data_IF_806177944711
#
_entry.id   IF_806177944711
#
_cell.length_a   1.000
_cell.length_b   1.000
_cell.length_c   1.000
_cell.angle_alpha   90.00
_cell.angle_beta   90.00
_cell.angle_gamma   90.00
#
_symmetry.space_group_name_H-M   'P 1'
#
loop_
_entity.id
_entity.type
_entity.pdbx_description
1 polymer ?
#
# COMPACT_ATOMS: atom_id res chain seq x y z
N UNK A 1 14.37 -19.30 12.40
CA UNK A 1 13.12 -18.59 13.01
C UNK A 1 12.69 -19.95 13.78
N UNK A 2 11.33 -18.97 14.33
CA UNK A 2 10.71 -19.34 15.70
C UNK A 2 9.71 -20.05 15.41
N UNK A 3 8.54 -21.16 15.86
CA UNK A 3 7.66 -21.15 15.85
C UNK A 3 6.42 -20.51 15.50
N UNK A 4 6.87 -19.65 17.25
CA UNK A 4 6.06 -18.58 17.73
C UNK A 4 5.70 -17.32 17.18
N UNK A 5 6.89 -16.70 15.83
CA UNK A 5 7.02 -16.33 15.32
C UNK A 5 6.17 -16.02 13.66
N UNK A 6 6.41 -17.53 13.33
CA UNK A 6 5.17 -17.83 12.44
C UNK A 6 3.90 -17.77 12.35
N UNK A 7 3.58 -18.44 14.15
CA UNK A 7 2.01 -18.25 14.10
C UNK A 7 1.95 -16.77 14.38
N UNK A 8 2.88 -15.97 14.84
CA UNK A 8 1.74 -14.44 14.58
C UNK A 8 2.21 -13.86 13.29
N UNK A 9 2.83 -14.47 12.32
CA UNK A 9 2.45 -14.32 10.94
C UNK A 9 1.44 -14.50 10.53
N UNK A 10 0.84 -15.73 10.59
CA UNK A 10 0.27 -16.24 9.97
C UNK A 10 -1.42 -15.28 10.64
N UNK A 11 -1.44 -15.38 11.76
CA UNK A 11 -2.42 -14.65 12.51
C UNK A 11 -2.81 -13.31 12.03
N UNK A 12 -1.82 -12.36 11.79
CA UNK A 12 -1.37 -11.43 11.29
C UNK A 12 -2.08 -11.24 9.48
N UNK A 13 -1.52 -12.08 8.72
CA UNK A 13 -2.21 -12.70 7.54
C UNK A 13 -4.16 -12.62 7.66
N UNK A 14 -3.76 -13.75 8.32
CA UNK A 14 -5.62 -13.55 8.61
C UNK A 14 -6.37 -12.31 8.59
N UNK A 15 -5.56 -11.65 9.75
CA UNK A 15 -6.61 -10.19 10.48
C UNK A 15 -6.56 -9.24 9.24
N UNK A 16 -4.65 -9.75 8.34
CA UNK A 16 -4.70 -7.93 7.11
C UNK A 16 -5.87 -7.90 5.94
N UNK A 17 -6.07 -9.59 5.56
CA UNK A 17 -6.42 -10.65 4.61
C UNK A 17 -6.89 -11.49 4.30
N UNK A 18 -8.24 -11.34 4.83
CA UNK A 18 -9.16 -12.31 5.75
C UNK A 18 -9.66 -13.05 3.75
N UNK A 19 -10.01 -12.86 2.76
CA UNK A 19 -10.82 -12.74 1.79
C UNK A 19 -9.29 -13.67 0.22
N UNK A 20 -8.30 -13.52 0.99
CA UNK A 20 -6.72 -13.61 -0.20
C UNK A 20 -7.32 -15.30 -0.52
N UNK A 21 -6.89 -15.09 -1.95
CA UNK A 21 -6.68 -17.05 -2.71
C UNK A 21 -5.79 -17.27 -1.53
N UNK A 22 -5.60 -18.88 -1.46
CA UNK A 22 -4.56 -19.51 -0.55
C UNK A 22 -3.14 -19.83 -1.40
N UNK A 23 -3.46 -19.38 -2.87
CA UNK A 23 -2.03 -19.59 -3.72
C UNK A 23 -1.18 -18.09 -3.06
N UNK A 24 -1.73 -17.23 -3.02
CA UNK A 24 -1.29 -15.98 -2.90
C UNK A 24 -0.75 -15.85 -1.70
N UNK A 25 -1.91 -16.11 -0.62
CA UNK A 25 -1.93 -16.23 0.84
C UNK A 25 -0.48 -16.69 1.51
N UNK A 26 0.09 -17.91 0.50
CA UNK A 26 1.38 -18.74 0.76
C UNK A 26 2.14 -18.68 0.09
N UNK A 27 2.07 -17.55 -0.90
CA UNK A 27 3.49 -16.65 -1.48
C UNK A 27 3.63 -15.46 -0.40
N UNK A 28 2.98 -14.87 0.27
CA UNK A 28 2.99 -13.44 0.70
C UNK A 28 3.50 -14.38 2.28
N UNK A 29 2.92 -15.59 2.93
CA UNK A 29 3.42 -16.13 3.84
C UNK A 29 5.14 -16.08 3.95
N UNK A 30 5.36 -17.12 2.87
CA UNK A 30 6.75 -17.50 2.26
C UNK A 30 7.49 -16.11 2.01
N UNK A 31 7.39 -15.12 1.68
CA UNK A 31 8.21 -13.58 1.11
C UNK A 31 8.22 -13.03 3.04
N UNK A 32 7.30 -13.00 3.88
CA UNK A 32 7.01 -12.47 5.24
C UNK A 32 8.30 -12.82 6.31
N UNK A 33 8.36 -14.03 6.02
CA UNK A 33 9.17 -15.69 7.07
C UNK A 33 10.44 -15.42 6.24
N UNK A 34 11.23 -14.38 5.28
CA UNK A 34 12.11 -14.43 5.13
C UNK A 34 13.08 -13.65 5.64
N UNK A 35 14.49 -14.11 5.85
CA UNK A 35 15.85 -13.63 6.72
C UNK A 35 15.75 -12.03 6.53
N UNK A 36 15.69 -11.17 5.46
CA UNK A 36 15.78 -9.91 5.81
C UNK A 36 14.60 -9.64 6.13
N UNK A 37 13.00 -9.87 6.66
CA UNK A 37 11.93 -9.68 7.22
C UNK A 37 12.55 -10.05 8.80
N UNK A 38 13.28 -10.48 9.03
CA UNK A 38 13.39 -10.83 10.80
C UNK A 38 13.42 -10.02 11.72
N UNK A 39 14.11 -8.82 11.12
CA UNK A 39 14.20 -7.68 12.34
C UNK A 39 13.09 -7.07 12.22
N UNK A 40 11.93 -7.14 11.74
CA UNK A 40 10.45 -5.74 11.22
C UNK A 40 9.46 -6.58 12.18
N UNK A 41 8.73 -6.00 13.16
CA UNK A 41 7.51 -6.77 13.47
C UNK A 41 6.91 -7.39 12.55
N UNK A 42 6.15 -8.30 12.97
CA UNK A 42 5.13 -9.29 11.97
C UNK A 42 4.18 -9.15 11.12
N UNK A 43 3.32 -7.70 11.85
CA UNK A 43 2.62 -7.08 11.10
C UNK A 43 3.29 -6.10 10.01
N UNK A 44 3.97 -5.44 9.84
CA UNK A 44 4.83 -4.77 9.02
C UNK A 44 5.25 -5.49 7.73
N UNK A 45 5.95 -6.85 8.04
CA UNK A 45 6.30 -8.05 7.52
C UNK A 45 5.29 -8.68 6.17
N UNK A 46 4.00 -8.80 6.93
CA UNK A 46 3.26 -9.44 6.40
C UNK A 46 2.51 -7.92 5.57
N UNK A 47 2.55 -6.66 5.37
CA UNK A 47 1.94 -5.45 5.05
C UNK A 47 2.68 -5.36 3.93
N UNK A 48 4.34 -5.28 3.95
CA UNK A 48 4.80 -5.27 2.72
C UNK A 48 4.90 -6.25 2.09
N UNK A 49 5.32 -7.75 2.54
CA UNK A 49 5.29 -8.69 1.83
C UNK A 49 3.73 -8.44 0.48
N UNK A 50 2.70 -8.76 1.11
CA UNK A 50 1.49 -8.30 0.34
C UNK A 50 1.46 -7.05 -0.71
N UNK A 51 2.07 -5.96 -0.39
CA UNK A 51 2.26 -5.16 -1.40
C UNK A 51 3.05 -5.48 -2.41
N UNK A 52 4.40 -6.14 -1.94
CA UNK A 52 5.24 -6.34 -2.66
C UNK A 52 4.90 -7.38 -3.71
N UNK A 53 3.70 -8.34 -3.41
CA UNK A 53 3.01 -9.73 -3.89
C UNK A 53 2.42 -9.08 -4.50
N UNK A 54 1.42 -8.17 -4.61
CA UNK A 54 0.33 -7.32 -5.80
C UNK A 54 1.23 -6.71 -6.35
N UNK A 55 2.05 -5.70 -6.06
CA UNK A 55 3.00 -5.01 -7.11
C UNK A 55 3.79 -6.18 -8.25
N UNK A 56 4.19 -7.38 -8.21
CA UNK A 56 4.58 -8.21 -8.72
C UNK A 56 4.18 -8.79 -9.62
N UNK A 57 2.90 -9.54 -9.09
CA UNK A 57 1.75 -10.49 -9.84
C UNK A 57 0.32 -9.80 -10.51
N UNK A 58 -0.13 -9.03 -9.94
CA UNK A 58 -1.43 -8.22 -10.40
C UNK A 58 -1.12 -6.80 -10.68
N UNK A 59 -0.09 -6.29 -11.42
CA UNK A 59 0.40 -5.30 -11.75
C UNK A 59 1.36 -5.58 -12.77
N UNK A 60 1.19 -3.95 -13.83
CA UNK A 60 2.52 -4.16 -14.69
C UNK A 60 3.75 -3.57 -14.04
N UNK A 61 3.82 -3.37 -13.08
CA UNK A 61 4.81 -2.78 -12.15
C UNK A 61 6.38 -3.23 -13.56
N UNK A 62 6.43 -4.45 -13.00
CA UNK A 62 8.04 -4.48 -13.70
C UNK A 62 7.57 -4.39 -15.40
N UNK A 63 6.55 -4.62 -15.84
CA UNK A 63 7.10 -4.33 -17.73
C UNK A 63 6.99 -2.62 -17.63
N UNK A 64 6.20 -1.69 -16.80
CA UNK A 64 6.42 -0.67 -16.97
C UNK A 64 7.58 0.26 -16.64
N UNK A 65 8.75 -0.65 -15.73
CA UNK A 65 10.03 -0.47 -15.65
C UNK A 65 10.75 -0.75 -16.76
N UNK A 66 10.30 -1.87 -17.26
CA UNK A 66 11.21 -2.69 -18.56
C UNK A 66 10.97 -1.76 -19.56
N UNK A 67 9.82 -1.15 -20.05
CA UNK A 67 9.77 0.22 -20.76
C UNK A 67 10.15 1.21 -20.82
N UNK A 68 10.65 1.14 -19.67
CA UNK A 68 11.59 3.01 -18.92
C UNK A 68 11.41 3.85 -18.35
N UNK A 69 9.72 3.50 -17.76
CA UNK A 69 8.74 4.61 -16.76
C UNK A 69 10.12 4.51 -15.77
N UNK A 70 10.09 5.70 -15.66
CA UNK A 70 10.49 6.09 -13.95
C UNK A 70 9.38 5.69 -12.72
N UNK A 71 10.32 5.08 -12.08
CA UNK A 71 9.79 4.61 -10.92
C UNK A 71 8.88 5.05 -9.66
N UNK A 72 8.81 6.59 -10.31
CA UNK A 72 7.33 7.36 -9.44
C UNK A 72 5.99 7.26 -10.66
N UNK A 73 6.29 6.90 -11.82
CA UNK A 73 5.34 7.24 -12.74
C UNK A 73 4.73 5.44 -12.74
N UNK A 74 5.60 4.91 -12.93
CA UNK A 74 4.96 3.64 -12.68
C UNK A 74 3.97 2.92 -11.41
N UNK A 75 4.68 3.56 -10.19
CA UNK A 75 4.06 3.56 -8.84
C UNK A 75 2.83 4.23 -9.01
N UNK A 76 2.53 5.19 -9.77
CA UNK A 76 1.22 6.32 -9.90
C UNK A 76 0.32 5.36 -10.90
N UNK A 77 0.61 4.84 -11.61
CA UNK A 77 -0.43 3.92 -12.42
C UNK A 77 -0.71 2.32 -11.91
N UNK A 78 0.39 1.96 -10.91
CA UNK A 78 -0.09 0.90 -10.27
C UNK A 78 -0.64 1.15 -9.16
N UNK A 79 -1.19 1.90 -8.35
CA UNK A 79 -1.82 2.45 -7.17
C UNK A 79 -3.38 2.12 -6.96
N UNK A 80 -4.05 2.57 -8.27
CA UNK A 80 -5.33 1.99 -7.88
C UNK A 80 -5.55 0.39 -8.13
N UNK A 81 -4.76 -0.18 -9.24
CA UNK A 81 -4.61 -1.63 -9.01
C UNK A 81 -4.38 -2.50 -7.86
N UNK A 82 -3.77 -1.71 -7.32
CA UNK A 82 -3.10 -2.40 -5.22
C UNK A 82 -4.44 -2.46 -4.83
N UNK A 83 -4.47 -1.46 -4.25
CA UNK A 83 -5.90 -0.46 -3.86
C UNK A 83 -6.96 -1.60 -4.23
N UNK A 84 -7.45 -1.51 -5.59
CA UNK A 84 -8.39 -2.73 -6.04
C UNK A 84 -8.39 -4.19 -5.19
N UNK A 85 -7.35 -4.47 -5.59
CA UNK A 85 -6.53 -5.59 -5.03
C UNK A 85 -6.70 -5.97 -3.67
N UNK A 86 -6.12 -4.98 -3.09
CA UNK A 86 -6.53 -4.67 -1.21
C UNK A 86 -8.33 -5.22 -0.89
N UNK A 87 -8.26 -4.02 -1.56
CA UNK A 87 -10.01 -3.75 -1.42
C UNK A 87 -10.90 -5.46 -1.50
N UNK A 88 -10.35 -6.22 -2.52
CA UNK A 88 -10.85 -7.45 -2.90
C UNK A 88 -10.72 -8.45 -2.06
N UNK A 89 -9.62 -8.67 -1.67
CA UNK A 89 -8.98 -9.68 -0.72
C UNK A 89 -9.59 -8.83 0.83
N UNK A 90 -10.36 -7.69 1.00
CA UNK A 90 -10.86 -7.57 2.45
C UNK A 90 -10.08 -6.89 2.95
N UNK A 91 -8.73 -6.46 2.82
CA UNK A 91 -7.65 -5.46 3.59
C UNK A 91 -8.23 -4.69 4.22
N UNK A 92 -7.98 -4.36 5.78
CA UNK A 92 -8.26 -3.75 6.75
C UNK A 92 -7.74 -2.61 6.80
N UNK A 93 -6.43 -2.36 5.51
CA UNK A 93 -5.33 -1.32 5.40
C UNK A 93 -5.43 -0.77 3.63
N UNK A 94 -5.37 0.08 3.39
CA UNK A 94 -5.37 0.18 2.11
C UNK A 94 -4.07 1.22 2.11
N UNK A 95 -3.56 1.45 0.59
CA UNK A 95 -2.20 2.50 0.61
C UNK A 95 -3.01 4.12 0.59
N UNK A 96 -2.56 4.70 1.18
CA UNK A 96 -2.96 6.28 0.90
C UNK A 96 -2.01 6.96 0.13
N UNK A 97 -2.29 7.92 -0.49
CA UNK A 97 -1.20 9.03 -1.42
C UNK A 97 -0.85 9.88 -0.82
N UNK A 98 0.01 10.32 -0.24
CA UNK A 98 0.62 11.44 0.65
C UNK A 98 0.56 12.73 -0.35
N UNK A 99 -0.77 13.24 -0.13
CA UNK A 99 -0.86 14.14 -0.71
C UNK A 99 -0.27 15.54 -0.51
N UNK A 100 0.80 15.79 -0.63
CA UNK A 100 2.13 17.20 -0.53
C UNK A 100 1.21 18.04 -0.51
N UNK A 101 0.48 18.64 -0.25
CA UNK A 101 -0.21 20.05 0.09
C UNK A 101 0.90 21.33 0.30
N UNK A 102 1.59 21.37 -0.48
CA UNK A 102 2.91 22.46 -0.03
C UNK A 102 2.77 23.46 -0.81
N UNK A 103 2.18 23.93 -2.05
CA UNK A 103 2.11 24.37 -3.14
C UNK A 103 0.80 25.65 -3.32
N UNK A 104 0.15 26.17 -2.66
CA UNK A 104 -1.15 27.07 -2.42
C UNK A 104 -1.06 27.81 -1.87
N UNK A 105 0.07 28.89 -1.15
CA UNK A 105 -0.02 30.06 -1.06
C UNK A 105 -0.73 31.12 -1.94
N UNK A 106 -1.86 31.13 -2.70
CA UNK A 106 -2.36 32.14 -3.56
C UNK A 106 -2.44 33.48 -2.32
N UNK A 107 -2.20 34.07 -2.57
CA UNK A 107 -2.27 35.88 -2.21
C UNK A 107 -3.62 35.86 -1.65
N UNK A 108 -3.57 35.82 -0.63
CA UNK A 108 -4.98 36.47 0.08
C UNK A 108 -4.92 38.40 -0.07
N UNK A 109 -5.87 38.15 -1.36
CA UNK A 109 -6.60 39.46 -1.26
C UNK A 109 -7.68 39.63 -0.46
N UNK A 110 -8.03 40.49 0.53
CA UNK A 110 -9.29 40.74 1.52
C UNK A 110 -10.44 41.27 0.24
N UNK A 111 -11.23 40.42 0.15
CA UNK A 111 -12.40 40.94 -0.26
C UNK A 111 -13.26 41.87 0.80
N UNK A 112 -12.75 43.13 0.78
CA UNK A 112 -13.60 44.03 1.63
C UNK A 112 -15.22 44.51 0.99
N UNK A 113 -16.28 43.60 1.03
CA UNK A 113 -17.21 43.16 0.35
C UNK A 113 -18.16 44.35 1.69
N UNK A 114 -18.25 45.19 1.18
CA UNK A 114 -19.23 46.64 1.26
C UNK A 114 -20.49 45.96 2.76
N UNK A 115 -20.30 47.01 3.70
CA UNK A 115 -21.45 46.38 4.59
C UNK A 115 -22.44 47.90 4.58
N UNK A 116 -23.64 47.94 3.90
CA UNK A 116 -25.22 48.47 3.57
C UNK A 116 -25.76 47.71 4.89
N UNK A 117 -26.67 49.01 5.42
CA UNK A 117 -27.16 48.70 6.40
C UNK A 117 -26.90 48.63 8.05
N UNK A 118 -27.18 50.32 8.62
CA UNK A 118 -28.43 50.67 8.88
C UNK A 118 -28.08 51.93 9.51
#
# INVERSE_FOLDING_TARGET
MTIRRKQKISKELITLIPQVPYLDSQCIYTAATRTSMKYLPPSIAVWLATIAHIRHQHTEYDNLLCEGYDRDSALFFVFDAINKTLIEWGANRLLKREESTNDINITSVPLKTNSFNV
#
